data_IF_386394343582
#
_entry.id   IF_386394343582
#
_cell.length_a   1.000
_cell.length_b   1.000
_cell.length_c   1.000
_cell.angle_alpha   90.00
_cell.angle_beta   90.00
_cell.angle_gamma   90.00
#
_symmetry.space_group_name_H-M   'P 1'
#
loop_
_entity.id
_entity.type
_entity.pdbx_description
1 polymer ?
#
# COMPACT_ATOMS: atom_id res chain seq x y z
N UNK A 1 15.94 -3.85 9.25
CA UNK A 1 15.32 -2.95 7.66
C UNK A 1 13.74 -3.04 7.99
N UNK A 2 12.83 -1.89 8.33
CA UNK A 2 11.12 -2.30 8.43
C UNK A 2 11.07 -3.10 7.17
N UNK A 3 9.42 -3.48 7.71
CA UNK A 3 9.14 -4.09 6.53
C UNK A 3 8.68 -2.58 5.23
N UNK A 4 8.14 -3.30 4.06
CA UNK A 4 7.36 -2.25 2.97
C UNK A 4 5.70 -2.14 3.13
N UNK A 5 5.54 -0.94 3.08
CA UNK A 5 3.97 -0.80 3.69
C UNK A 5 3.46 -0.15 2.45
N UNK A 6 4.02 0.31 1.50
CA UNK A 6 3.45 0.97 0.16
C UNK A 6 4.49 0.81 -1.29
N UNK A 7 4.08 -0.25 -2.40
CA UNK A 7 4.92 -0.46 -3.45
C UNK A 7 3.90 0.64 -4.53
N UNK A 8 4.45 1.53 -5.03
CA UNK A 8 4.49 2.32 -6.43
C UNK A 8 4.81 1.80 -7.20
N UNK A 9 3.91 1.02 -8.72
CA UNK A 9 4.04 0.71 -9.79
C UNK A 9 3.63 2.41 -10.90
N UNK A 10 4.60 2.61 -11.32
CA UNK A 10 3.85 3.84 -12.62
C UNK A 10 3.64 3.04 -14.08
N UNK A 11 3.33 3.35 -14.81
CA UNK A 11 3.30 3.08 -16.53
C UNK A 11 2.04 2.08 -16.55
N UNK A 12 1.31 2.54 -15.58
CA UNK A 12 0.14 1.03 -16.13
C UNK A 12 0.24 -0.30 -16.05
N UNK A 13 1.39 -0.70 -15.44
CA UNK A 13 1.53 -1.98 -15.42
C UNK A 13 0.83 -2.94 -13.98
N UNK A 14 -0.31 -4.01 -13.84
CA UNK A 14 0.05 -4.60 -13.56
C UNK A 14 0.90 -5.66 -12.88
N UNK A 15 2.12 -5.58 -12.50
CA UNK A 15 3.30 -6.78 -12.22
C UNK A 15 3.78 -5.81 -11.45
N UNK A 16 4.33 -6.74 -10.89
CA UNK A 16 5.71 -6.32 -9.81
C UNK A 16 7.17 -6.68 -10.35
N UNK A 17 6.77 -7.56 -11.65
CA UNK A 17 7.78 -7.58 -12.29
C UNK A 17 9.32 -8.31 -11.32
N UNK A 18 9.64 -8.70 -10.60
CA UNK A 18 10.20 -9.87 -9.65
C UNK A 18 10.93 -8.54 -8.76
N UNK A 19 10.27 -7.52 -8.17
CA UNK A 19 10.57 -6.47 -7.77
C UNK A 19 10.46 -6.64 -5.88
N UNK A 20 11.45 -6.98 -4.90
CA UNK A 20 11.11 -7.25 -4.07
C UNK A 20 10.29 -8.47 -3.44
N UNK A 21 9.95 -9.48 -4.16
CA UNK A 21 8.91 -10.59 -3.98
C UNK A 21 8.51 -10.50 -2.02
N UNK A 22 9.45 -10.93 -1.46
CA UNK A 22 9.63 -11.15 0.19
C UNK A 22 9.13 -9.98 0.43
N UNK A 23 9.43 -8.79 0.52
CA UNK A 23 9.49 -7.46 1.31
C UNK A 23 7.68 -7.33 1.05
N UNK A 24 7.27 -7.27 -0.09
CA UNK A 24 6.29 -6.93 -0.39
C UNK A 24 4.97 -7.83 -0.10
N UNK A 25 5.11 -9.25 0.46
CA UNK A 25 4.03 -10.14 0.75
C UNK A 25 2.99 -9.30 1.83
N UNK A 26 2.78 -8.43 2.39
CA UNK A 26 1.93 -7.41 2.85
C UNK A 26 1.97 -6.01 2.69
N UNK A 27 2.64 -5.61 1.72
CA UNK A 27 2.52 -4.24 1.46
C UNK A 27 1.31 -4.11 0.41
N UNK A 28 0.99 -2.65 0.70
CA UNK A 28 -0.47 -2.27 -0.33
C UNK A 28 0.59 -1.84 -1.52
N UNK A 29 -0.26 -2.40 -2.86
CA UNK A 29 0.22 -1.80 -4.16
C UNK A 29 -0.41 -1.59 -4.43
N UNK A 30 0.04 -0.21 -5.26
CA UNK A 30 -0.94 1.06 -5.78
C UNK A 30 -0.40 1.13 -7.41
N UNK A 31 -0.59 1.01 -8.36
CA UNK A 31 -0.76 0.97 -9.44
C UNK A 31 -1.20 2.28 -10.16
N UNK A 32 -0.55 2.81 -11.06
CA UNK A 32 -1.07 4.46 -11.51
C UNK A 32 -0.15 4.22 -12.87
N UNK A 33 -1.31 4.72 -13.96
CA UNK A 33 -1.06 5.55 -15.14
C UNK A 33 0.33 6.06 -15.63
N UNK A 34 0.32 7.17 -14.97
CA UNK A 34 1.30 7.71 -15.04
C UNK A 34 2.53 7.38 -15.37
N UNK A 35 3.19 7.60 -16.47
CA UNK A 35 4.74 7.54 -16.39
C UNK A 35 5.75 8.07 -15.71
N UNK A 36 6.83 7.21 -15.31
CA UNK A 36 7.85 7.50 -14.19
C UNK A 36 8.15 9.42 -14.47
N UNK A 37 8.60 9.81 -15.81
CA UNK A 37 9.00 10.87 -15.96
C UNK A 37 8.32 11.98 -15.22
N UNK A 38 6.83 11.85 -15.50
CA UNK A 38 5.67 12.68 -15.33
C UNK A 38 5.15 12.57 -13.74
N UNK A 39 5.51 11.98 -12.68
CA UNK A 39 5.63 11.96 -11.62
C UNK A 39 5.88 13.15 -10.72
N UNK A 40 4.78 13.17 -10.30
CA UNK A 40 5.31 14.81 -10.04
C UNK A 40 4.42 14.40 -7.65
N UNK A 41 4.53 15.50 -6.59
CA UNK A 41 4.40 15.38 -5.83
C UNK A 41 3.01 15.11 -5.48
N UNK A 42 1.89 15.74 -6.71
CA UNK A 42 0.53 15.43 -6.41
C UNK A 42 -0.09 14.00 -6.68
N UNK A 43 0.67 13.49 -7.53
CA UNK A 43 0.54 12.15 -8.36
C UNK A 43 1.41 11.23 -6.68
N UNK A 44 2.08 11.36 -6.21
CA UNK A 44 2.25 10.68 -4.93
C UNK A 44 1.83 11.04 -3.66
N UNK A 45 1.45 12.42 -3.53
CA UNK A 45 -0.16 12.69 -2.53
C UNK A 45 -1.07 11.93 -2.98
N UNK A 46 -1.42 11.61 -3.89
CA UNK A 46 -2.56 10.63 -4.26
C UNK A 46 -2.49 9.24 -4.22
N UNK A 47 -1.34 8.65 -4.75
CA UNK A 47 -1.17 7.68 -4.46
C UNK A 47 -0.91 7.28 -2.67
N UNK A 48 -0.24 7.94 -1.33
CA UNK A 48 -1.08 7.95 -0.34
C UNK A 48 -1.99 8.30 0.62
N UNK A 49 -2.66 8.73 -0.21
CA UNK A 49 -4.04 8.80 0.25
C UNK A 49 -4.63 7.35 -0.17
N UNK A 50 -4.28 6.84 -1.87
CA UNK A 50 -4.77 5.72 -1.48
C UNK A 50 -4.50 4.59 -0.71
N UNK A 51 -3.00 4.47 -0.42
CA UNK A 51 -2.73 4.05 1.06
C UNK A 51 -3.06 4.15 1.91
N UNK A 52 -3.51 5.35 2.21
CA UNK A 52 -4.70 5.58 3.81
C UNK A 52 -5.78 4.65 4.08
N UNK A 53 -6.35 4.90 2.63
CA UNK A 53 -7.77 4.53 2.68
C UNK A 53 -8.22 3.12 3.01
N UNK A 54 -6.85 2.02 2.66
CA UNK A 54 -6.94 0.46 2.76
C UNK A 54 -7.07 0.06 3.80
N UNK A 55 -7.68 -0.98 4.60
CA UNK A 55 -7.89 -1.35 5.55
C UNK A 55 -7.00 -3.04 5.60
N UNK A 56 -5.60 -2.85 6.79
CA UNK A 56 -4.61 -3.89 6.16
C UNK A 56 -5.12 -4.83 6.78
N UNK A 57 -5.11 -6.16 6.92
CA UNK A 57 -5.82 -6.98 7.77
C UNK A 57 -5.11 -7.73 8.27
N UNK A 58 -3.68 -8.17 7.82
CA UNK A 58 -3.15 -9.04 8.30
C UNK A 58 -3.60 -10.37 8.45
N UNK A 59 -4.47 -11.17 7.83
CA UNK A 59 -5.58 -12.54 7.69
C UNK A 59 -6.29 -12.45 8.97
N UNK A 60 -6.65 -11.10 9.37
CA UNK A 60 -7.83 -11.10 10.36
C UNK A 60 -8.89 -10.65 9.86
N UNK A 61 -10.19 -10.61 9.88
CA UNK A 61 -11.62 -10.21 9.50
C UNK A 61 -11.63 -8.09 9.79
N UNK A 62 -12.75 -7.47 8.67
CA UNK A 62 -12.95 -6.35 9.35
C UNK A 62 -13.24 -5.84 10.40
N UNK A 63 -14.16 -7.12 11.13
CA UNK A 63 -14.85 -6.81 12.15
C UNK A 63 -13.64 -7.19 13.43
N UNK A 64 -12.63 -8.24 13.46
CA UNK A 64 -11.73 -8.00 13.99
C UNK A 64 -10.64 -6.94 14.23
N UNK A 65 -10.47 -6.04 12.86
CA UNK A 65 -9.85 -5.29 12.74
C UNK A 65 -10.26 -3.88 13.74
N UNK A 66 -11.46 -3.53 13.24
CA UNK A 66 -12.21 -2.59 13.93
C UNK A 66 -12.30 -2.83 15.50
N UNK A 67 -12.70 -4.38 16.10
CA UNK A 67 -12.23 -4.55 17.63
C UNK A 67 -11.35 -4.43 18.46
N UNK A 68 -10.11 -4.30 17.39
CA UNK A 68 -8.60 -4.19 18.12
C UNK A 68 -8.41 -2.93 17.88
N UNK A 69 -8.81 -1.61 16.86
CA UNK A 69 -8.99 -0.60 17.05
C UNK A 69 -9.60 0.25 17.95
N UNK A 70 -10.84 -0.18 18.19
CA UNK A 70 -11.76 0.14 19.77
C UNK A 70 -11.43 -0.50 21.38
N UNK A 71 -9.84 -1.22 20.92
CA UNK A 71 -9.42 -1.46 22.46
C UNK A 71 -8.34 -0.53 22.59
N UNK A 72 -8.57 0.73 22.92
CA UNK A 72 -7.22 1.63 23.08
C UNK A 72 -6.24 1.13 24.36
N UNK A 73 -4.47 1.53 23.81
CA UNK A 73 -3.62 0.40 24.41
C UNK A 73 -3.66 0.57 25.58
N UNK A 74 -3.36 -0.51 26.46
CA UNK A 74 -3.53 -0.28 28.06
C UNK A 74 -2.14 0.28 28.55
#
# INVERSE_FOLDING_TARGET
QPPVDLFIRTGGELRISNFLLWQLAYAELVFIDTLWPDVDAGVLDDAIAEFARRERRFGRTSAQVAAVSNQGPA
#
